data_IF_394174543977
#
_entry.id   IF_394174543977
#
_cell.length_a   1.000
_cell.length_b   1.000
_cell.length_c   1.000
_cell.angle_alpha   90.00
_cell.angle_beta   90.00
_cell.angle_gamma   90.00
#
_symmetry.space_group_name_H-M   'P 1'
#
loop_
_entity.id
_entity.type
_entity.pdbx_description
1 polymer ?
#
# COMPACT_ATOMS: atom_id res chain seq x y z
N UNK A 1 30.60 15.68 -7.68
CA UNK A 1 29.83 15.41 -6.97
C UNK A 1 29.56 14.81 -6.33
N UNK A 2 29.65 14.89 -4.83
CA UNK A 2 29.77 13.85 -4.05
C UNK A 2 28.24 13.40 -4.16
N UNK A 3 28.38 11.89 -3.81
CA UNK A 3 26.96 11.02 -4.08
C UNK A 3 26.37 11.20 -2.91
N UNK A 4 24.66 11.75 -2.84
CA UNK A 4 24.32 12.23 -1.42
C UNK A 4 23.81 10.94 -0.53
N UNK A 5 23.84 11.30 0.82
CA UNK A 5 23.92 9.89 1.46
C UNK A 5 22.00 9.47 1.36
N UNK A 6 21.71 8.01 1.17
CA UNK A 6 20.00 8.10 1.27
C UNK A 6 20.16 7.37 2.39
N UNK A 7 18.54 8.42 2.98
CA UNK A 7 18.24 8.07 4.68
C UNK A 7 17.04 7.30 4.50
N UNK A 8 16.40 6.22 4.96
CA UNK A 8 15.37 6.22 5.27
C UNK A 8 14.62 7.01 6.05
N UNK A 9 13.30 7.12 6.20
CA UNK A 9 12.46 7.83 6.62
C UNK A 9 12.63 7.98 8.10
N UNK A 10 12.58 6.20 8.54
CA UNK A 10 12.86 6.74 10.44
C UNK A 10 13.94 7.18 10.19
N UNK A 11 15.19 7.44 10.16
CA UNK A 11 16.35 8.06 10.12
C UNK A 11 16.26 9.47 9.89
N UNK A 12 15.93 9.93 9.10
CA UNK A 12 15.30 11.59 8.87
C UNK A 12 14.47 12.02 10.12
N UNK A 13 13.08 11.47 10.06
CA UNK A 13 12.75 12.08 11.32
C UNK A 13 13.37 11.41 12.65
N UNK A 14 14.05 10.69 13.13
CA UNK A 14 14.98 10.77 13.97
C UNK A 14 16.14 11.24 14.50
N UNK A 15 16.74 11.81 13.07
CA UNK A 15 17.60 12.94 12.92
C UNK A 15 17.84 14.15 13.72
N UNK A 16 15.95 15.04 12.72
CA UNK A 16 15.30 16.18 12.95
C UNK A 16 14.63 16.20 14.50
N UNK A 17 14.14 15.17 14.97
CA UNK A 17 13.85 14.95 16.18
C UNK A 17 14.67 15.09 16.96
N UNK A 18 16.14 14.18 16.66
CA UNK A 18 17.17 15.04 17.90
C UNK A 18 17.93 16.28 17.55
N UNK A 19 18.06 16.56 16.48
CA UNK A 19 18.09 18.17 16.15
C UNK A 19 17.19 19.08 16.81
N UNK A 20 16.03 19.01 16.94
CA UNK A 20 15.58 19.75 17.32
C UNK A 20 15.51 20.19 19.04
N UNK A 21 15.96 18.65 19.53
CA UNK A 21 15.67 18.65 21.28
C UNK A 21 17.30 19.73 21.35
N UNK A 22 17.46 20.28 22.59
CA UNK A 22 17.98 21.45 22.76
C UNK A 22 19.16 20.36 24.19
N UNK A 23 18.92 19.12 24.03
CA UNK A 23 19.86 18.26 24.58
C UNK A 23 21.11 17.65 24.03
N UNK A 24 20.69 17.42 22.03
CA UNK A 24 21.57 17.10 21.54
C UNK A 24 22.57 18.04 20.62
N UNK A 25 23.39 18.45 20.36
CA UNK A 25 24.45 18.55 19.30
C UNK A 25 24.78 17.79 18.24
N UNK A 26 24.74 18.04 16.83
CA UNK A 26 25.59 17.84 16.49
C UNK A 26 26.60 16.90 16.37
N UNK A 27 27.29 17.08 17.33
CA UNK A 27 28.51 16.28 17.89
C UNK A 27 28.12 15.69 18.62
N UNK A 28 27.55 15.88 19.86
CA UNK A 28 26.90 14.49 20.38
C UNK A 28 26.49 13.62 20.15
N UNK A 29 25.40 13.75 18.80
CA UNK A 29 24.92 12.87 18.04
C UNK A 29 26.19 11.82 17.53
N UNK A 30 27.25 12.46 16.58
CA UNK A 30 28.04 11.62 16.15
C UNK A 30 29.11 10.90 17.29
N UNK A 31 29.45 11.32 18.00
CA UNK A 31 29.78 10.64 19.30
C UNK A 31 29.03 9.92 20.09
N UNK A 32 28.01 9.61 20.20
CA UNK A 32 26.60 8.75 20.42
C UNK A 32 26.77 7.43 19.53
N UNK A 33 26.77 7.79 18.09
CA UNK A 33 26.74 6.53 17.05
C UNK A 33 28.10 5.63 17.48
N UNK A 34 29.49 6.69 16.91
CA UNK A 34 30.65 5.97 17.29
C UNK A 34 30.76 5.20 18.73
N UNK A 35 29.63 5.07 19.86
CA UNK A 35 29.68 4.62 21.21
C UNK A 35 28.66 3.58 20.98
N UNK A 36 28.26 3.40 20.07
CA UNK A 36 26.23 2.77 20.00
C UNK A 36 25.85 3.35 20.55
N UNK A 37 24.37 3.15 19.63
CA UNK A 37 22.98 3.57 20.64
C UNK A 37 22.69 2.85 21.55
N UNK A 38 22.25 3.52 22.85
CA UNK A 38 21.65 2.68 23.75
C UNK A 38 20.07 2.92 23.60
N UNK A 39 19.60 3.44 23.18
CA UNK A 39 18.16 3.64 22.88
C UNK A 39 17.69 2.93 22.09
N UNK A 40 16.95 2.46 22.10
CA UNK A 40 15.82 1.40 20.65
C UNK A 40 15.14 2.35 19.76
N UNK A 41 14.81 3.44 20.25
CA UNK A 41 14.57 4.76 19.02
C UNK A 41 15.70 5.34 18.01
N UNK A 42 16.78 5.07 18.52
CA UNK A 42 17.86 5.67 17.65
C UNK A 42 18.75 4.47 17.15
N UNK A 43 18.19 2.95 17.14
CA UNK A 43 18.45 1.80 16.47
C UNK A 43 18.55 2.06 15.07
N UNK A 44 17.25 2.53 14.40
CA UNK A 44 17.57 3.11 12.70
C UNK A 44 18.61 3.66 12.10
N UNK A 45 19.49 4.43 12.97
CA UNK A 45 20.55 5.31 12.49
C UNK A 45 21.77 4.42 12.53
N UNK A 46 21.76 3.17 13.40
CA UNK A 46 22.92 2.04 13.35
C UNK A 46 23.46 1.57 12.28
N UNK A 47 22.42 1.79 10.89
CA UNK A 47 23.06 1.59 9.65
C UNK A 47 23.82 2.46 8.95
N UNK A 48 23.56 4.05 9.22
CA UNK A 48 24.55 4.46 8.76
C UNK A 48 26.18 4.76 9.36
N UNK A 49 27.17 4.56 7.98
CA UNK A 49 28.39 4.63 8.95
C UNK A 49 28.62 6.39 9.09
N UNK A 50 29.35 6.08 10.55
CA UNK A 50 29.78 7.28 10.98
C UNK A 50 30.32 8.38 9.97
N UNK A 51 30.87 8.07 8.91
CA UNK A 51 30.98 9.18 7.94
C UNK A 51 29.57 9.30 7.01
N UNK A 52 28.99 8.55 6.60
CA UNK A 52 27.48 8.92 6.36
C UNK A 52 26.92 9.92 7.27
N UNK A 53 26.83 9.61 8.72
CA UNK A 53 25.86 10.58 9.76
C UNK A 53 26.88 12.11 9.74
N UNK A 54 28.37 11.86 10.19
CA UNK A 54 28.88 13.45 9.62
C UNK A 54 28.41 13.93 8.83
N UNK A 55 27.88 13.69 7.02
CA UNK A 55 28.16 14.33 6.41
C UNK A 55 26.70 14.85 6.14
N UNK A 56 25.62 14.15 6.93
CA UNK A 56 24.33 14.60 6.86
C UNK A 56 24.04 15.46 7.98
N UNK A 57 24.78 15.66 8.85
CA UNK A 57 24.41 16.67 10.02
C UNK A 57 25.53 18.04 9.80
N UNK A 58 26.61 17.64 9.00
CA UNK A 58 27.24 18.96 8.82
C UNK A 58 27.36 19.65 7.48
N UNK A 59 27.09 18.96 6.56
CA UNK A 59 26.98 19.52 5.17
C UNK A 59 25.91 19.44 4.58
N UNK A 60 25.33 21.14 4.22
CA UNK A 60 23.96 21.40 3.35
C UNK A 60 23.63 20.41 1.95
N UNK A 61 22.35 19.89 1.78
CA UNK A 61 22.11 19.13 0.72
C UNK A 61 23.16 17.81 0.51
N UNK A 62 23.62 17.15 1.42
CA UNK A 62 24.11 16.47 1.58
C UNK A 62 23.68 14.85 1.74
N UNK A 63 22.27 14.97 1.78
CA UNK A 63 21.58 13.52 1.71
C UNK A 63 20.12 13.39 1.37
N UNK A 64 19.60 12.50 1.21
CA UNK A 64 18.00 12.58 0.59
C UNK A 64 17.58 10.90 1.17
N UNK A 65 16.43 11.70 1.31
CA UNK A 65 15.26 10.51 1.79
C UNK A 65 15.19 9.68 0.90
N UNK A 66 14.73 8.32 1.03
CA UNK A 66 14.31 7.67 0.29
C UNK A 66 12.99 7.38 0.21
N UNK A 67 12.08 7.28 -0.45
CA UNK A 67 10.60 7.01 -0.15
C UNK A 67 9.85 5.81 0.27
N UNK A 68 9.48 5.52 1.25
CA UNK A 68 9.19 4.11 2.40
C UNK A 68 7.98 4.02 1.52
N UNK A 69 7.34 4.56 0.25
CA UNK A 69 6.49 4.13 -0.95
C UNK A 69 7.04 4.44 -2.35
N UNK A 70 6.24 3.53 -2.98
CA UNK A 70 6.48 4.02 -4.74
C UNK A 70 5.45 3.58 -5.20
N UNK A 71 5.23 4.60 -6.66
CA UNK A 71 3.99 4.25 -7.58
C UNK A 71 3.55 3.42 -8.03
N UNK A 72 2.11 2.83 -7.82
CA UNK A 72 1.93 1.50 -8.46
C UNK A 72 2.01 0.25 -6.87
N UNK A 73 2.62 0.94 -5.54
CA UNK A 73 1.98 0.24 -4.10
C UNK A 73 0.70 0.66 -3.80
N UNK A 74 0.52 -0.57 -3.47
CA UNK A 74 -1.24 -0.73 -2.67
C UNK A 74 -1.02 -0.51 -1.35
N UNK A 75 -1.72 0.46 -0.94
CA UNK A 75 -1.74 1.30 0.45
C UNK A 75 -2.72 1.33 1.18
N UNK A 76 -3.20 1.13 2.11
CA UNK A 76 -4.24 1.25 3.40
C UNK A 76 -4.31 2.55 4.06
N UNK A 77 -5.31 3.50 3.51
CA UNK A 77 -5.46 4.60 4.04
C UNK A 77 -6.65 5.28 5.12
N UNK A 78 -6.46 5.78 6.21
CA UNK A 78 -7.55 6.06 7.50
C UNK A 78 -7.66 7.69 7.17
N UNK A 79 -8.84 7.87 6.35
CA UNK A 79 -9.16 9.16 6.23
C UNK A 79 -9.46 9.34 7.65
N UNK A 80 -9.43 10.84 8.39
CA UNK A 80 -9.49 11.33 9.88
C UNK A 80 -11.74 11.34 9.58
N UNK A 81 -12.10 11.54 8.76
CA UNK A 81 -13.95 11.31 8.22
C UNK A 81 -14.61 9.77 8.26
N UNK A 82 -13.26 8.89 8.28
CA UNK A 82 -13.86 7.33 7.99
C UNK A 82 -13.57 6.29 8.91
N UNK A 83 -14.26 5.61 9.42
CA UNK A 83 -14.12 4.80 10.15
C UNK A 83 -13.26 3.32 9.96
N UNK A 84 -13.29 3.24 8.94
CA UNK A 84 -12.48 2.21 8.15
C UNK A 84 -11.46 2.63 7.49
N UNK A 85 -10.47 2.10 7.30
CA UNK A 85 -9.19 1.84 6.14
C UNK A 85 -9.60 1.51 4.51
N UNK A 86 -9.19 2.22 3.81
CA UNK A 86 -9.85 2.08 2.11
C UNK A 86 -8.32 2.28 1.10
N UNK A 87 -8.45 0.80 0.62
CA UNK A 87 -7.65 0.32 -0.01
C UNK A 87 -7.18 1.64 -1.50
N UNK A 88 -6.18 1.73 -1.58
CA UNK A 88 -5.82 2.73 -2.59
C UNK A 88 -4.56 1.98 -3.26
N UNK A 89 -4.25 2.47 -4.69
CA UNK A 89 -2.78 2.84 -5.35
C UNK A 89 -2.24 3.98 -5.21
N UNK A 90 -0.56 3.88 -5.32
CA UNK A 90 0.01 4.94 -5.16
C UNK A 90 0.33 5.27 -6.81
N UNK A 91 -0.34 6.56 -6.78
CA UNK A 91 0.04 7.15 -8.16
C UNK A 91 1.57 8.22 -8.03
N UNK A 92 1.79 8.60 -7.20
CA UNK A 92 3.03 9.68 -7.02
C UNK A 92 3.43 9.95 -5.73
N UNK A 93 4.74 10.13 -5.24
CA UNK A 93 5.39 10.73 -4.32
C UNK A 93 5.54 12.25 -4.37
N UNK A 94 5.34 13.02 -3.43
CA UNK A 94 5.12 14.43 -3.52
C UNK A 94 6.18 14.92 -2.32
N UNK A 95 7.43 15.40 -2.32
CA UNK A 95 8.19 15.82 -1.20
C UNK A 95 7.58 17.44 -1.20
N UNK A 96 7.14 17.48 0.09
CA UNK A 96 7.18 19.03 0.68
C UNK A 96 7.89 19.45 1.22
N UNK A 97 8.91 20.80 1.26
CA UNK A 97 9.91 21.09 1.64
C UNK A 97 9.16 21.51 3.20
N UNK A 98 10.37 21.09 4.42
CA UNK A 98 9.62 21.49 5.84
C UNK A 98 8.68 20.71 6.15
N UNK A 99 8.02 19.47 5.50
CA UNK A 99 6.69 18.67 6.36
C UNK A 99 7.13 17.29 6.15
N UNK A 100 7.00 16.42 6.47
CA UNK A 100 6.59 14.88 6.23
C UNK A 100 6.07 14.79 4.51
N UNK A 101 6.60 14.24 3.42
CA UNK A 101 5.53 13.77 2.43
C UNK A 101 5.04 13.24 2.09
N UNK A 102 3.86 13.41 1.16
CA UNK A 102 2.89 13.29 1.02
C UNK A 102 2.48 12.03 -0.18
N UNK A 103 1.47 11.57 -0.37
CA UNK A 103 1.52 10.54 -1.41
C UNK A 103 0.43 11.01 -2.47
N UNK A 104 0.10 11.30 -3.58
CA UNK A 104 -1.09 11.05 -4.38
C UNK A 104 -1.42 9.54 -4.79
N UNK A 105 -3.05 9.38 -4.99
CA UNK A 105 -3.24 8.05 -4.88
C UNK A 105 -4.62 8.03 -5.21
N UNK A 106 -5.46 7.18 -6.04
CA UNK A 106 -5.86 6.47 -6.82
C UNK A 106 -7.83 7.50 -5.69
N UNK A 107 -8.32 7.76 -7.07
CA UNK A 107 -10.01 8.33 -6.43
C UNK A 107 -10.88 8.20 -7.34
N UNK A 108 -12.26 8.15 -6.75
CA UNK A 108 -13.21 7.95 -7.45
C UNK A 108 -13.46 8.98 -8.63
N UNK A 109 -13.02 10.25 -8.36
CA UNK A 109 -13.01 11.26 -9.62
C UNK A 109 -11.55 11.91 -9.91
N UNK A 110 -10.71 11.08 -9.76
CA UNK A 110 -9.53 11.52 -9.97
C UNK A 110 -8.11 11.00 -9.04
N UNK A 111 -7.62 11.74 -8.61
CA UNK A 111 -6.70 11.61 -7.44
C UNK A 111 -7.01 12.33 -5.91
N UNK A 112 -6.16 11.68 -4.71
CA UNK A 112 -6.56 11.87 -3.43
C UNK A 112 -5.25 12.55 -2.97
N UNK A 113 -4.80 13.05 -1.93
CA UNK A 113 -3.69 13.44 -1.55
C UNK A 113 -3.62 13.19 0.36
N UNK A 114 -2.58 12.20 0.14
CA UNK A 114 -2.73 11.26 1.61
C UNK A 114 -1.64 11.85 1.81
N UNK A 115 -1.36 12.26 3.68
CA UNK A 115 -0.56 12.31 4.21
C UNK A 115 0.44 11.06 5.02
N UNK A 116 1.28 11.08 4.73
CA UNK A 116 2.11 9.29 4.63
C UNK A 116 1.64 9.36 6.32
N UNK A 117 1.26 9.94 7.48
CA UNK A 117 1.25 9.67 8.71
C UNK A 117 -0.20 8.83 8.80
N UNK A 118 -0.70 9.38 7.66
CA UNK A 118 -2.40 8.07 7.70
C UNK A 118 -2.09 6.99 6.93
N UNK A 119 -1.02 6.29 6.14
CA UNK A 119 -0.86 5.58 5.15
C UNK A 119 -0.01 4.35 5.81
N UNK A 120 -0.46 3.29 5.39
CA UNK A 120 0.66 1.79 5.45
C UNK A 120 0.45 1.02 4.31
N UNK A 121 1.67 -0.02 4.30
CA UNK A 121 1.42 -0.69 3.34
C UNK A 121 -0.20 -1.75 3.28
N UNK A 122 -0.36 -2.35 2.77
CA UNK A 122 -1.82 -3.21 2.07
C UNK A 122 -1.15 -4.40 2.10
N UNK A 123 -1.48 -5.34 2.95
CA UNK A 123 -1.33 -6.83 3.37
C UNK A 123 -1.62 -7.84 1.51
N UNK A 124 -1.25 -8.70 1.79
CA UNK A 124 -1.59 -9.39 0.20
C UNK A 124 -2.77 -9.64 0.54
N UNK A 125 -3.45 -10.20 1.44
CA UNK A 125 -5.03 -10.58 1.94
C UNK A 125 -6.03 -9.72 1.50
N UNK A 126 -4.93 -8.31 2.55
CA UNK A 126 -6.33 -6.91 1.96
C UNK A 126 -6.59 -6.55 0.49
N UNK A 127 -5.29 -6.36 -0.15
CA UNK A 127 -4.99 -6.38 -1.79
C UNK A 127 -6.19 -7.11 -2.34
N UNK A 128 -6.75 -8.80 -1.87
CA UNK A 128 -7.13 -9.67 -2.47
C UNK A 128 -8.53 -9.75 -2.08
N UNK A 129 -8.80 -9.33 -0.86
CA UNK A 129 -10.35 -9.16 -0.42
C UNK A 129 -10.93 -7.86 -1.45
N UNK A 130 -10.04 -6.52 -1.27
CA UNK A 130 -10.59 -5.65 -2.00
C UNK A 130 -10.66 -5.76 -3.59
N UNK A 131 -9.68 -6.28 -4.10
CA UNK A 131 -9.56 -6.38 -5.47
C UNK A 131 -11.10 -6.84 -6.06
N UNK A 132 -11.38 -8.18 -5.38
CA UNK A 132 -12.88 -9.33 -5.26
C UNK A 132 -13.58 -8.19 -5.17
N UNK A 133 -13.76 -7.63 -3.97
CA UNK A 133 -14.84 -6.60 -3.80
C UNK A 133 -15.13 -5.39 -5.05
N UNK A 134 -14.22 -5.17 -5.62
CA UNK A 134 -14.00 -4.31 -6.85
C UNK A 134 -14.26 -5.11 -8.19
N UNK A 135 -14.21 -6.45 -8.16
CA UNK A 135 -14.81 -7.51 -9.19
C UNK A 135 -16.41 -7.30 -9.20
N UNK A 136 -16.84 -7.27 -7.87
CA UNK A 136 -18.04 -7.58 -7.61
C UNK A 136 -18.67 -6.58 -7.33
N UNK A 137 -18.12 -5.05 -7.32
CA UNK A 137 -18.62 -4.19 -7.43
C UNK A 137 -19.09 -3.69 -8.93
N UNK A 138 -18.25 -4.04 -10.30
CA UNK A 138 -18.31 -3.57 -11.48
C UNK A 138 -18.66 -4.25 -12.05
N UNK A 139 -19.82 -5.58 -11.57
CA UNK A 139 -20.81 -5.92 -12.34
C UNK A 139 -22.49 -5.77 -11.31
N UNK A 140 -22.57 -4.96 -10.42
CA UNK A 140 -23.16 -4.45 -9.38
C UNK A 140 -24.20 -5.24 -9.18
N UNK A 141 -22.96 -6.64 -7.89
CA UNK A 141 -23.33 -6.98 -7.12
C UNK A 141 -22.30 -6.79 -5.86
N UNK A 142 -22.99 -7.41 -5.17
CA UNK A 142 -22.49 -8.33 -3.48
C UNK A 142 -21.32 -9.19 -4.15
N UNK A 143 -20.53 -9.30 -2.72
CA UNK A 143 -19.20 -9.70 -2.90
C UNK A 143 -20.24 -11.43 -2.22
N UNK A 144 -19.59 -12.39 -3.01
CA UNK A 144 -20.47 -13.68 -2.95
C UNK A 144 -22.53 -13.79 -3.33
N UNK A 145 -22.50 -13.02 -4.09
CA UNK A 145 -23.99 -12.96 -4.72
C UNK A 145 -23.96 -13.61 -5.73
N UNK A 146 -24.03 -15.29 -5.76
CA UNK A 146 -23.84 -15.95 -7.10
C UNK A 146 -25.51 -15.67 -7.70
N UNK A 147 -25.76 -16.19 -8.83
CA UNK A 147 -26.91 -16.34 -9.25
C UNK A 147 -27.04 -17.98 -10.13
N UNK A 148 -28.09 -18.33 -10.50
CA UNK A 148 -28.15 -19.46 -11.15
C UNK A 148 -27.53 -18.80 -12.65
N UNK A 149 -26.57 -19.99 -13.25
CA UNK A 149 -26.08 -19.12 -14.95
C UNK A 149 -24.52 -19.11 -14.83
N UNK A 150 -24.07 -18.24 -13.69
CA UNK A 150 -23.17 -17.47 -13.61
C UNK A 150 -22.05 -19.02 -13.49
N UNK A 151 -20.56 -18.51 -14.11
CA UNK A 151 -19.58 -19.55 -14.15
C UNK A 151 -18.73 -19.23 -13.16
N UNK A 152 -18.08 -20.10 -12.46
CA UNK A 152 -16.92 -20.25 -11.63
C UNK A 152 -15.79 -20.94 -11.66
N UNK A 153 -14.55 -20.53 -11.39
CA UNK A 153 -13.50 -21.76 -11.58
C UNK A 153 -13.13 -22.44 -10.59
N UNK A 154 -12.77 -23.73 -10.62
CA UNK A 154 -12.18 -24.64 -9.81
C UNK A 154 -10.62 -24.65 -9.27
N UNK A 155 -10.29 -25.26 -8.20
CA UNK A 155 -8.64 -24.81 -8.63
C UNK A 155 -7.71 -25.43 -9.43
N UNK A 156 -8.46 -26.42 -10.73
CA UNK A 156 -7.61 -26.36 -11.61
C UNK A 156 -7.77 -25.76 -13.15
N UNK A 157 -9.11 -24.57 -12.64
CA UNK A 157 -9.29 -23.73 -13.70
C UNK A 157 -10.22 -24.23 -14.86
N UNK A 158 -11.33 -25.45 -14.22
CA UNK A 158 -12.33 -25.83 -15.47
C UNK A 158 -13.23 -25.00 -14.53
N UNK A 159 -13.79 -24.41 -16.02
CA UNK A 159 -15.22 -23.48 -15.84
C UNK A 159 -16.17 -24.49 -15.59
N UNK A 160 -17.24 -24.30 -14.01
CA UNK A 160 -18.26 -24.62 -13.64
C UNK A 160 -19.50 -23.92 -13.53
N UNK A 161 -20.80 -24.26 -14.39
CA UNK A 161 -21.84 -23.24 -13.80
C UNK A 161 -22.85 -23.19 -12.77
N UNK A 162 -22.98 -22.16 -11.94
CA UNK A 162 -23.56 -22.23 -10.83
C UNK A 162 -25.30 -22.92 -10.81
N UNK A 163 -25.08 -24.38 -10.66
CA UNK A 163 -26.71 -24.40 -10.76
C UNK A 163 -27.40 -24.47 -9.48
N UNK A 164 -26.58 -24.11 -8.48
CA UNK A 164 -26.84 -24.27 -6.70
C UNK A 164 -25.61 -23.00 -5.82
N UNK A 165 -26.95 -22.32 -5.95
CA UNK A 165 -25.87 -20.79 -5.20
C UNK A 165 -25.72 -21.12 -3.97
N UNK A 166 -26.21 -21.84 -2.94
CA UNK A 166 -25.93 -22.07 -1.61
C UNK A 166 -24.86 -22.75 -1.66
N UNK A 167 -24.25 -24.00 -2.84
CA UNK A 167 -23.28 -24.44 -2.88
C UNK A 167 -22.00 -23.68 -3.12
N UNK A 168 -22.44 -23.16 -3.95
CA UNK A 168 -21.67 -22.34 -4.84
C UNK A 168 -21.12 -20.97 -3.72
N UNK A 169 -21.33 -20.36 -2.98
CA UNK A 169 -20.95 -19.81 -1.61
C UNK A 169 -20.29 -20.38 -0.43
N UNK A 170 -20.67 -21.69 -0.48
CA UNK A 170 -19.68 -22.79 0.55
C UNK A 170 -18.33 -22.61 -0.16
N UNK A 171 -18.31 -23.09 -1.11
CA UNK A 171 -17.12 -23.39 -2.19
C UNK A 171 -16.20 -22.35 -2.16
N UNK A 172 -16.95 -21.16 -2.97
CA UNK A 172 -16.14 -19.77 -2.33
C UNK A 172 -15.94 -19.42 -1.09
N UNK A 173 -16.80 -19.32 -0.10
CA UNK A 173 -15.89 -19.34 1.40
C UNK A 173 -15.12 -20.30 1.97
N UNK A 174 -14.53 -21.77 1.25
CA UNK A 174 -13.78 -22.50 1.59
C UNK A 174 -12.35 -22.41 0.49
N UNK A 175 -12.41 -21.10 -0.72
CA UNK A 175 -11.36 -20.99 -1.27
C UNK A 175 -11.05 -21.95 -2.08
N UNK A 176 -12.22 -22.87 -2.72
CA UNK A 176 -11.97 -24.12 -3.68
C UNK A 176 -12.84 -23.32 -5.21
N UNK A 177 -12.81 -22.13 -5.15
CA UNK A 177 -13.37 -21.30 -6.25
C UNK A 177 -12.19 -20.05 -6.52
N UNK A 178 -11.33 -20.44 -7.01
CA UNK A 178 -10.61 -19.14 -8.00
C UNK A 178 -11.34 -17.57 -8.47
N UNK A 179 -12.10 -18.34 -9.13
CA UNK A 179 -12.42 -17.18 -10.53
C UNK A 179 -14.10 -17.08 -10.65
N UNK A 180 -14.42 -15.66 -10.83
CA UNK A 180 -16.06 -15.79 -10.99
C UNK A 180 -16.29 -15.28 -12.13
N UNK A 181 -17.26 -15.34 -13.03
CA UNK A 181 -17.87 -14.72 -14.52
C UNK A 181 -19.25 -14.59 -13.94
N UNK A 182 -19.88 -13.57 -13.89
CA UNK A 182 -21.48 -13.13 -14.22
C UNK A 182 -22.30 -13.75 -15.13
N UNK A 183 -23.25 -14.69 -14.94
CA UNK A 183 -24.03 -14.87 -16.58
C UNK A 183 -24.35 -13.81 -17.67
N UNK A 184 -24.65 -12.44 -17.06
CA UNK A 184 -24.65 -11.15 -17.25
C UNK A 184 -23.60 -11.02 -18.56
N UNK A 185 -22.30 -11.63 -18.25
CA UNK A 185 -20.78 -11.34 -19.20
C UNK A 185 -20.67 -12.02 -20.80
N UNK A 186 -21.90 -13.12 -20.69
CA UNK A 186 -21.36 -13.40 -21.76
C UNK A 186 -23.06 -13.25 -22.88
N UNK A 187 -22.04 -13.35 -24.06
CA UNK A 187 -23.29 -12.71 -25.48
C UNK A 187 -23.80 -14.21 -25.82
N UNK A 188 -25.45 -14.26 -25.58
CA UNK A 188 -25.93 -15.18 -26.02
C UNK A 188 -26.60 -14.88 -27.53
N UNK A 189 -26.22 -16.03 -28.17
CA UNK A 189 -25.82 -15.87 -29.51
C UNK A 189 -27.65 -16.61 -29.39
N UNK A 190 -28.88 -15.85 -29.79
CA UNK A 190 -30.04 -16.40 -30.07
C UNK A 190 -30.06 -17.26 -31.47
N UNK A 191 -30.13 -18.72 -31.19
CA UNK A 191 -30.10 -19.29 -32.08
C UNK A 191 -31.69 -18.94 -32.93
N UNK A 192 -30.97 -17.87 -34.25
CA UNK A 192 -31.85 -17.88 -35.17
C UNK A 192 -32.44 -18.58 -36.05
N UNK A 193 -33.93 -19.22 -35.54
CA UNK A 193 -34.43 -20.72 -35.75
C UNK A 193 -34.69 -20.19 -37.49
N UNK A 194 -33.87 -20.91 -38.44
CA UNK A 194 -34.15 -20.83 -39.85
C UNK A 194 -35.00 -21.52 -40.18
N UNK A 195 -36.19 -20.77 -40.71
CA UNK A 195 -37.22 -21.35 -40.87
C UNK A 195 -37.06 -21.82 -42.30
#
# INVERSE_FOLDING_TARGET
MTEKVKLTQEQDARLKEMMMDVMYSKNSILLQQAKGWRCASNVCLNTLSLGQLARVLFEPNSYEVEPQFKPGDMVMVRWMNKDKEQLYEILKVNFVEGAAYEVEITGEFGFNVAPVSIVRQATPEEIKTEKERLLWKKIGRKVGEFHVGDITLDQNYYPIRVVNVEMAKTFYQQSKRIGFYPAESFISFEEVDSE
#
